data_IF_905314339599
#
_entry.id   IF_905314339599
#
_cell.length_a   1.000
_cell.length_b   1.000
_cell.length_c   1.000
_cell.angle_alpha   90.00
_cell.angle_beta   90.00
_cell.angle_gamma   90.00
#
_symmetry.space_group_name_H-M   'P 1'
#
loop_
_entity.id
_entity.type
_entity.pdbx_description
1 polymer ?
#
# COMPACT_ATOMS: atom_id res chain seq x y z
N UNK A 1 -14.41 13.39 9.15
CA UNK A 1 -13.01 13.29 8.06
C UNK A 1 -14.26 12.60 6.98
N UNK A 2 -13.84 13.05 5.90
CA UNK A 2 -15.09 12.29 4.93
C UNK A 2 -14.27 11.27 4.49
N UNK A 3 -14.88 9.68 4.60
CA UNK A 3 -14.14 8.63 3.55
C UNK A 3 -13.83 8.88 2.63
N UNK A 4 -13.09 8.37 2.14
CA UNK A 4 -12.88 8.20 0.61
C UNK A 4 -12.93 7.06 0.01
N UNK A 5 -14.06 6.92 -0.95
CA UNK A 5 -14.58 6.25 -1.51
C UNK A 5 -13.28 5.78 -2.89
N UNK A 6 -12.45 4.79 -2.47
CA UNK A 6 -11.32 4.38 -3.33
C UNK A 6 -11.08 2.67 -3.73
N UNK A 7 -10.89 2.39 -4.48
CA UNK A 7 -10.16 0.85 -4.96
C UNK A 7 -8.93 0.97 -5.25
N UNK A 8 -8.27 0.34 -4.36
CA UNK A 8 -6.53 -0.36 -5.09
C UNK A 8 -6.50 -1.77 -5.81
N UNK A 9 -5.79 -2.05 -6.02
CA UNK A 9 -5.06 -3.44 -6.21
C UNK A 9 -3.86 -3.27 -5.98
N UNK A 10 -3.37 -3.82 -5.16
CA UNK A 10 -1.85 -3.79 -4.83
C UNK A 10 -1.37 -5.05 -4.51
N UNK A 11 0.11 -5.18 -5.27
CA UNK A 11 0.44 -6.88 -4.82
C UNK A 11 1.33 -6.70 -3.05
N UNK A 12 0.70 -7.75 -2.78
CA UNK A 12 0.56 -7.52 -1.09
C UNK A 12 1.78 -8.53 -0.57
N UNK A 13 2.93 -8.93 -0.69
CA UNK A 13 4.05 -10.02 0.04
C UNK A 13 3.53 -10.21 1.43
N UNK A 14 2.65 -11.41 2.16
CA UNK A 14 2.63 -11.89 3.16
C UNK A 14 4.25 -12.71 3.70
N UNK A 15 4.95 -11.96 4.36
CA UNK A 15 6.30 -12.88 5.39
C UNK A 15 6.12 -13.68 6.44
N UNK A 16 6.42 -14.16 6.97
CA UNK A 16 6.33 -14.94 8.46
C UNK A 16 7.38 -15.09 9.03
N UNK A 17 7.95 -13.96 10.29
CA UNK A 17 9.12 -13.92 10.91
C UNK A 17 8.85 -14.14 12.17
N UNK A 18 9.61 -15.02 12.77
CA UNK A 18 9.20 -15.78 13.94
C UNK A 18 7.42 -16.04 13.98
N UNK A 19 7.23 -15.60 15.33
CA UNK A 19 5.43 -15.77 15.76
C UNK A 19 4.60 -14.36 15.06
N UNK A 20 5.23 -13.67 14.16
CA UNK A 20 4.57 -12.83 13.52
C UNK A 20 4.21 -13.00 12.27
N UNK A 21 3.57 -12.43 11.56
CA UNK A 21 3.06 -12.49 10.55
C UNK A 21 3.52 -10.56 9.89
N UNK A 22 3.93 -10.34 9.04
CA UNK A 22 4.34 -9.23 8.13
C UNK A 22 3.87 -8.89 6.75
N UNK A 23 3.01 -7.82 6.53
CA UNK A 23 2.20 -7.73 5.16
C UNK A 23 2.77 -6.19 4.76
N UNK A 24 4.09 -6.43 3.87
CA UNK A 24 4.62 -5.43 2.90
C UNK A 24 3.86 -5.57 1.41
N UNK A 25 4.15 -4.30 0.88
CA UNK A 25 3.69 -3.70 -0.36
C UNK A 25 4.68 -2.59 -0.79
N UNK A 26 5.79 -3.03 -1.97
CA UNK A 26 6.98 -2.15 -2.21
C UNK A 26 5.77 -1.03 -3.27
N UNK A 27 4.78 -1.32 -3.62
CA UNK A 27 3.96 -0.18 -4.16
C UNK A 27 4.00 0.71 -3.62
N UNK A 28 3.32 1.37 -2.38
CA UNK A 28 3.46 2.10 -1.22
C UNK A 28 4.49 1.92 -0.07
N UNK A 29 5.11 1.52 -0.28
CA UNK A 29 6.88 0.92 0.67
C UNK A 29 6.08 1.24 2.31
N UNK A 30 5.44 0.34 1.85
CA UNK A 30 4.04 0.39 3.03
C UNK A 30 4.37 -1.37 3.83
N UNK A 31 4.57 -0.90 5.19
CA UNK A 31 4.49 -2.45 6.33
C UNK A 31 3.52 -2.42 7.29
N UNK A 32 2.86 -3.44 7.65
CA UNK A 32 2.02 -3.63 9.20
C UNK A 32 2.33 -4.58 9.44
N UNK A 33 2.63 -5.29 10.65
CA UNK A 33 2.28 -6.83 11.27
C UNK A 33 1.62 -7.31 12.25
N UNK A 34 0.90 -8.88 12.63
CA UNK A 34 -0.19 -9.17 13.44
C UNK A 34 0.60 -10.28 13.77
N UNK A 35 0.17 -10.51 14.99
CA UNK A 35 0.10 -12.21 15.44
C UNK A 35 -0.42 -13.18 14.57
N UNK A 36 -1.10 -12.89 13.60
CA UNK A 36 -1.86 -13.50 13.17
C UNK A 36 -2.15 -13.57 11.41
N UNK A 37 -2.05 -14.10 10.82
CA UNK A 37 -1.72 -13.71 9.23
C UNK A 37 -3.44 -12.81 9.09
N UNK A 38 -4.66 -13.00 9.46
CA UNK A 38 -5.91 -12.35 9.10
C UNK A 38 -5.39 -10.91 10.00
N UNK A 39 -4.73 -10.85 11.50
CA UNK A 39 -4.54 -9.44 11.81
C UNK A 39 -3.56 -8.83 11.08
N UNK A 40 -2.77 -9.49 9.79
CA UNK A 40 -1.81 -8.03 9.68
C UNK A 40 -2.34 -8.01 8.07
N UNK A 41 -3.21 -8.67 7.61
CA UNK A 41 -4.31 -8.30 6.78
C UNK A 41 -4.99 -7.14 6.93
N UNK A 42 -6.03 -7.61 7.94
CA UNK A 42 -6.78 -6.33 8.33
C UNK A 42 -6.14 -5.28 8.41
N UNK A 43 -5.18 -5.32 9.14
CA UNK A 43 -4.12 -4.12 9.63
C UNK A 43 -3.62 -3.11 8.72
N UNK A 44 -3.17 -3.91 7.78
CA UNK A 44 -2.39 -3.90 6.38
C UNK A 44 -3.64 -2.76 5.35
N UNK A 45 -4.84 -3.83 5.53
CA UNK A 45 -6.39 -2.73 4.65
C UNK A 45 -6.21 -1.48 5.21
N UNK A 46 -6.68 -1.47 7.18
CA UNK A 46 -6.61 -0.37 7.25
C UNK A 46 -5.19 0.93 7.04
N UNK A 47 -4.32 0.29 7.19
CA UNK A 47 -2.67 1.50 6.97
C UNK A 47 -2.88 1.49 5.45
N UNK A 48 -3.26 1.14 4.43
CA UNK A 48 -3.91 1.07 2.79
C UNK A 48 -4.81 2.66 3.17
N UNK A 49 -6.21 2.16 3.72
CA UNK A 49 -6.74 3.55 3.48
C UNK A 49 -6.53 5.03 4.33
N UNK A 50 -5.84 5.00 5.29
CA UNK A 50 -5.73 5.87 6.19
C UNK A 50 -4.04 6.29 5.42
N UNK A 51 -3.12 5.62 4.63
CA UNK A 51 -2.35 6.47 3.99
C UNK A 51 -2.54 6.83 2.31
N UNK A 52 -3.64 6.93 1.80
CA UNK A 52 -4.38 7.77 0.75
C UNK A 52 -5.58 8.57 1.75
N UNK A 53 -6.00 8.84 2.40
CA UNK A 53 -6.95 9.52 2.95
C UNK A 53 -5.91 10.81 3.40
N UNK A 54 -5.46 10.52 4.46
CA UNK A 54 -4.48 11.39 5.15
C UNK A 54 -3.20 12.24 3.47
N UNK A 55 -2.77 11.32 2.49
CA UNK A 55 -2.59 12.62 1.52
C UNK A 55 -3.42 12.93 0.69
N UNK A 56 -4.31 12.33 0.54
CA UNK A 56 -5.36 13.13 -0.09
C UNK A 56 -6.33 14.67 0.52
N UNK A 57 -6.23 14.46 1.92
CA UNK A 57 -6.11 15.62 2.69
C UNK A 57 -5.22 16.53 2.68
N UNK A 58 -4.15 16.39 2.74
CA UNK A 58 -2.20 17.35 2.62
C UNK A 58 -2.42 17.97 1.39
N UNK A 59 -3.27 16.98 0.18
CA UNK A 59 -3.07 17.56 -1.18
C UNK A 59 -2.18 17.03 -1.79
N UNK A 60 -1.53 15.92 -1.21
CA UNK A 60 -0.04 15.37 -1.55
C UNK A 60 -0.28 14.14 -2.30
N UNK A 61 -0.92 13.45 -2.35
CA UNK A 61 -1.58 11.98 -3.03
C UNK A 61 -0.57 12.22 -4.29
N UNK A 62 -0.60 13.08 -5.34
CA UNK A 62 -0.30 13.01 -6.59
C UNK A 62 1.32 12.73 -6.93
N UNK A 63 1.88 13.84 -5.47
CA UNK A 63 3.13 13.76 -5.43
C UNK A 63 3.55 12.72 -5.11
N UNK A 64 3.30 12.12 -3.70
CA UNK A 64 3.89 11.31 -3.58
C UNK A 64 3.54 9.50 -4.23
N UNK A 65 2.49 9.41 -4.91
CA UNK A 65 2.29 8.55 -6.23
C UNK A 65 3.83 8.70 -6.89
N UNK A 66 3.84 9.88 -7.57
CA UNK A 66 4.66 9.95 -8.32
C UNK A 66 6.66 9.76 -7.80
N UNK A 67 6.44 9.89 -6.59
CA UNK A 67 8.04 9.40 -6.07
C UNK A 67 7.90 8.13 -5.80
N UNK A 68 6.86 7.33 -5.40
CA UNK A 68 6.95 6.03 -5.31
C UNK A 68 6.82 5.51 -6.96
N UNK A 69 7.00 6.14 -7.63
CA UNK A 69 7.08 5.81 -9.09
C UNK A 69 5.76 5.51 -9.89
N UNK A 70 4.96 5.65 -9.20
CA UNK A 70 3.47 5.00 -10.16
C UNK A 70 3.22 6.08 -11.10
N UNK A 71 2.51 5.97 -12.40
CA UNK A 71 2.19 6.23 -13.50
C UNK A 71 0.68 6.67 -13.35
N UNK A 72 0.35 7.92 -14.05
CA UNK A 72 -0.71 8.63 -14.37
C UNK A 72 -1.20 8.10 -15.58
N UNK A 73 -2.26 6.92 -15.26
CA UNK A 73 -2.81 6.82 -16.81
C UNK A 73 -4.43 8.08 -16.99
N UNK A 74 -4.71 7.30 -18.02
CA UNK A 74 -6.27 8.63 -18.42
C UNK A 74 -7.19 8.50 -16.89
N UNK A 75 -7.33 7.20 -16.67
CA UNK A 75 -8.56 7.43 -15.41
C UNK A 75 -7.94 6.52 -13.95
N UNK A 76 -6.64 6.04 -14.15
CA UNK A 76 -6.24 5.66 -12.82
C UNK A 76 -4.68 5.70 -12.54
N UNK A 77 -4.38 5.14 -11.43
CA UNK A 77 -3.06 5.58 -11.01
C UNK A 77 -2.45 3.86 -11.34
N UNK A 78 -1.17 3.56 -12.13
CA UNK A 78 -0.72 2.58 -12.53
C UNK A 78 0.79 2.41 -11.43
N UNK A 79 1.30 1.33 -10.53
CA UNK A 79 2.33 1.23 -10.16
C UNK A 79 3.00 0.71 -10.47
N UNK A 80 4.37 1.24 -10.20
CA UNK A 80 5.60 0.81 -11.31
C UNK A 80 5.87 -0.22 -10.75
N UNK A 81 5.42 -1.45 -10.45
CA UNK A 81 5.46 -2.61 -10.29
C UNK A 81 7.12 -3.40 -11.00
N UNK A 82 8.29 -2.93 -10.21
CA UNK A 82 9.83 -3.65 -10.70
C UNK A 82 9.28 -4.87 -10.20
N UNK A 83 9.42 -6.02 -11.15
CA UNK A 83 9.54 -7.40 -10.49
C UNK A 83 10.89 -7.39 -10.00
N UNK A 84 11.15 -7.87 -8.73
CA UNK A 84 11.88 -8.23 -8.18
C UNK A 84 12.82 -9.36 -8.70
N UNK A 85 13.27 -9.31 -10.22
CA UNK A 85 13.89 -10.27 -10.61
C UNK A 85 15.27 -10.44 -9.04
N UNK A 86 15.06 -11.55 -8.45
CA UNK A 86 15.71 -12.17 -7.54
C UNK A 86 17.11 -12.56 -8.67
N UNK A 87 18.37 -11.50 -7.92
CA UNK A 87 19.92 -11.57 -8.77
C UNK A 87 20.07 -13.18 -7.79
#
# INVERSE_FOLDING_TARGET
MKKLNFQASLPVTFLREGNKFVAYTPALDLSTAGDTFEQAKSRFSEAVQIFFEECYNMGTLERVLKELGWRRGVNSWNPNIRRLHSA
#
